data_IF_651507239075
#
_entry.id   IF_651507239075
#
_cell.length_a   1.000
_cell.length_b   1.000
_cell.length_c   1.000
_cell.angle_alpha   90.00
_cell.angle_beta   90.00
_cell.angle_gamma   90.00
#
_symmetry.space_group_name_H-M   'P 1'
#
loop_
_entity.id
_entity.type
_entity.pdbx_description
1 polymer ?
#
# COMPACT_ATOMS: atom_id res chain seq x y z
N UNK A 1 38.10 -5.67 1.89
CA UNK A 1 36.72 -6.73 1.01
C UNK A 1 36.54 -7.74 1.77
N UNK A 2 35.04 -6.95 2.88
CA UNK A 2 34.50 -7.67 3.99
C UNK A 2 33.84 -8.84 3.54
N UNK A 3 34.15 -9.95 3.31
CA UNK A 3 33.28 -11.33 2.81
C UNK A 3 32.47 -11.74 4.35
N UNK A 4 31.10 -11.66 4.05
CA UNK A 4 30.35 -12.27 5.04
C UNK A 4 29.75 -13.32 4.55
N UNK A 5 30.55 -14.66 5.39
CA UNK A 5 29.94 -16.06 5.15
C UNK A 5 28.48 -15.95 5.41
N UNK A 6 27.21 -16.44 4.68
CA UNK A 6 26.42 -16.56 5.12
C UNK A 6 25.75 -17.90 4.59
N UNK A 7 24.87 -18.44 6.01
CA UNK A 7 24.78 -20.11 5.69
C UNK A 7 24.02 -20.36 4.93
N UNK A 8 23.90 -21.29 4.51
CA UNK A 8 22.17 -21.89 3.20
C UNK A 8 21.09 -21.83 3.85
N UNK A 9 20.64 -22.15 5.79
CA UNK A 9 19.65 -21.85 5.72
C UNK A 9 18.82 -20.37 5.62
N UNK A 10 20.01 -19.24 5.99
CA UNK A 10 19.88 -17.92 6.06
C UNK A 10 19.70 -17.68 4.69
N UNK A 11 20.35 -18.02 3.69
CA UNK A 11 19.69 -17.88 2.16
C UNK A 11 18.53 -18.51 1.38
N UNK A 12 17.78 -19.38 2.07
CA UNK A 12 16.55 -20.28 1.92
C UNK A 12 15.69 -19.09 3.03
N UNK A 13 16.05 -18.84 3.59
CA UNK A 13 15.05 -17.70 4.71
C UNK A 13 14.68 -16.74 3.64
N UNK A 14 15.80 -16.05 3.11
CA UNK A 14 15.94 -14.87 2.18
C UNK A 14 14.64 -15.13 1.06
N UNK A 15 14.96 -16.15 0.69
CA UNK A 15 14.24 -16.36 -0.83
C UNK A 15 12.89 -16.05 -0.54
N UNK A 16 12.71 -17.49 0.47
CA UNK A 16 11.54 -17.41 1.11
C UNK A 16 10.46 -16.42 1.34
N UNK A 17 11.21 -15.46 2.06
CA UNK A 17 10.63 -14.42 2.49
C UNK A 17 10.40 -13.03 0.86
N UNK A 18 11.56 -13.32 0.00
CA UNK A 18 11.27 -12.68 -1.26
C UNK A 18 9.91 -13.18 -2.20
N UNK A 19 9.85 -14.37 -2.48
CA UNK A 19 8.77 -15.07 -2.88
C UNK A 19 7.59 -14.68 -1.80
N UNK A 20 7.20 -14.77 -0.70
CA UNK A 20 5.69 -14.52 -0.09
C UNK A 20 5.48 -13.14 -0.49
N UNK A 21 7.01 -12.24 -0.12
CA UNK A 21 6.79 -10.91 -0.21
C UNK A 21 6.19 -10.36 -1.68
N UNK A 22 6.36 -10.99 -2.74
CA UNK A 22 5.88 -11.16 -4.29
C UNK A 22 4.51 -11.56 -4.12
N UNK A 23 4.09 -12.30 -3.39
CA UNK A 23 2.51 -13.06 -3.41
C UNK A 23 1.59 -12.45 -2.51
N UNK A 24 2.16 -11.66 -1.39
CA UNK A 24 1.30 -10.92 -0.72
C UNK A 24 -0.19 -10.58 -1.07
N UNK A 25 -0.19 -9.75 -1.80
CA UNK A 25 -1.58 -9.02 -2.26
C UNK A 25 -2.29 -10.55 -2.75
N UNK A 26 -1.87 -11.85 -2.86
CA UNK A 26 -2.73 -12.90 -3.57
C UNK A 26 -3.21 -13.74 -2.49
N UNK A 27 -2.33 -13.27 -1.42
CA UNK A 27 -2.14 -14.49 -0.33
C UNK A 27 -3.03 -13.51 0.63
N UNK A 28 -3.34 -12.59 0.58
CA UNK A 28 -4.12 -11.59 1.68
C UNK A 28 -5.90 -11.95 0.84
N UNK A 29 -6.65 -12.10 2.12
CA UNK A 29 -7.96 -12.64 1.59
C UNK A 29 -8.72 -12.10 2.67
N UNK A 30 -10.27 -12.70 2.14
CA UNK A 30 -11.06 -11.70 2.75
C UNK A 30 -11.41 -11.48 4.59
N UNK A 31 -10.98 -12.81 4.91
CA UNK A 31 -10.66 -13.21 6.40
C UNK A 31 -9.64 -12.49 7.28
N UNK A 32 -8.01 -12.15 6.42
CA UNK A 32 -7.38 -11.47 6.84
C UNK A 32 -7.79 -9.32 7.67
N UNK A 33 -9.05 -9.50 6.87
CA UNK A 33 -9.55 -7.73 7.21
C UNK A 33 -10.32 -8.13 8.68
N UNK A 34 -11.06 -9.07 8.81
CA UNK A 34 -11.52 -9.21 10.14
C UNK A 34 -10.45 -9.45 11.36
N UNK A 35 -8.79 -10.22 11.05
CA UNK A 35 -7.78 -9.88 11.88
C UNK A 35 -7.10 -8.32 12.03
N UNK A 36 -7.35 -7.73 10.93
CA UNK A 36 -6.54 -6.50 10.79
C UNK A 36 -7.58 -5.31 11.76
N UNK A 37 -8.95 -5.41 11.69
CA UNK A 37 -10.27 -4.68 12.04
C UNK A 37 -9.86 -5.11 13.72
N UNK A 38 -10.06 -6.38 14.29
CA UNK A 38 -9.75 -6.64 15.31
C UNK A 38 -8.13 -5.93 16.23
N UNK A 39 -7.65 -5.75 15.33
CA UNK A 39 -6.37 -5.13 15.88
C UNK A 39 -6.26 -3.69 15.91
N UNK A 40 -7.11 -2.90 14.75
CA UNK A 40 -7.89 -1.82 14.62
C UNK A 40 -8.50 -1.68 16.15
N UNK A 41 -9.80 -2.58 16.59
CA UNK A 41 -10.42 -2.29 16.98
C UNK A 41 -9.59 -1.98 18.74
N UNK A 42 -8.67 -2.92 19.38
CA UNK A 42 -8.20 -2.79 20.26
C UNK A 42 -7.69 -1.78 20.54
N UNK A 43 -7.18 -1.29 19.51
CA UNK A 43 -6.18 0.05 19.43
C UNK A 43 -6.87 1.40 19.29
N UNK A 44 -8.26 1.70 18.98
CA UNK A 44 -8.84 2.56 18.66
C UNK A 44 -10.24 2.48 17.68
N UNK A 45 -10.96 1.90 19.30
CA UNK A 45 -11.92 1.12 19.12
C UNK A 45 -13.20 2.27 18.62
N UNK A 46 -13.04 3.27 18.51
CA UNK A 46 -14.32 4.31 17.99
C UNK A 46 -14.02 4.55 16.72
N UNK A 47 -12.72 4.52 16.00
CA UNK A 47 -11.73 4.63 15.09
C UNK A 47 -12.53 3.56 13.85
N UNK A 48 -12.45 2.16 14.69
CA UNK A 48 -13.05 0.66 13.82
C UNK A 48 -14.29 0.91 13.64
N UNK A 49 -15.21 1.45 14.53
CA UNK A 49 -16.35 2.00 14.74
C UNK A 49 -17.07 2.67 13.48
N UNK A 50 -16.13 3.86 12.76
CA UNK A 50 -16.11 5.00 11.82
C UNK A 50 -16.08 4.01 10.79
N UNK A 51 -15.09 3.47 10.87
CA UNK A 51 -14.34 2.56 9.13
C UNK A 51 -15.09 1.79 8.86
N UNK A 52 -15.50 1.35 9.80
CA UNK A 52 -17.05 -0.13 9.50
C UNK A 52 -18.40 0.28 9.03
N UNK A 53 -18.55 1.92 9.47
CA UNK A 53 -19.85 2.40 8.99
C UNK A 53 -19.61 2.98 7.39
N UNK A 54 -18.30 3.34 7.37
CA UNK A 54 -17.85 3.86 6.00
C UNK A 54 -17.54 3.09 4.67
N UNK A 55 -17.19 2.10 5.07
CA UNK A 55 -16.58 0.00 3.99
C UNK A 55 -16.85 -0.60 4.35
N UNK A 56 -17.49 -1.10 3.07
CA UNK A 56 -16.91 -2.84 3.34
C UNK A 56 -15.88 -3.65 2.97
N UNK A 57 -16.32 -5.13 4.06
CA UNK A 57 -15.21 -5.77 3.50
C UNK A 57 -14.73 -5.77 2.24
N UNK A 58 -15.48 -5.71 1.24
CA UNK A 58 -14.80 -5.84 -0.10
C UNK A 58 -14.00 -5.05 -0.76
N UNK A 59 -14.74 -3.76 0.01
CA UNK A 59 -14.13 -2.44 -0.22
C UNK A 59 -12.63 -2.29 -0.14
N UNK A 60 -12.10 -2.61 1.61
CA UNK A 60 -11.47 -2.82 2.03
C UNK A 60 -10.12 -3.69 1.60
N UNK A 61 -10.72 -4.67 1.32
CA UNK A 61 -9.98 -5.84 0.51
C UNK A 61 -9.23 -5.27 -0.96
N UNK A 62 -9.69 -4.67 -1.50
CA UNK A 62 -9.51 -4.12 -3.04
C UNK A 62 -8.57 -2.57 -2.24
N UNK A 63 -8.60 -2.12 -1.62
CA UNK A 63 -7.68 -0.99 -0.69
C UNK A 63 -6.42 -1.36 -0.48
N UNK A 64 -6.53 -2.84 0.31
CA UNK A 64 -5.74 -3.39 0.95
C UNK A 64 -4.52 -4.11 0.14
N UNK A 65 -5.16 -4.96 -0.88
CA UNK A 65 -4.48 -5.27 -2.14
C UNK A 65 -3.72 -4.22 -3.19
N UNK A 66 -4.51 -3.35 -3.13
CA UNK A 66 -3.66 -2.44 -4.10
C UNK A 66 -2.15 -1.51 -3.22
N UNK A 67 -2.88 -1.86 -1.74
CA UNK A 67 -1.37 -1.24 -0.76
C UNK A 67 -0.48 -2.03 -1.04
N UNK A 68 -0.87 -3.03 -0.73
CA UNK A 68 0.02 -4.56 -0.73
C UNK A 68 0.96 -4.75 -2.34
N UNK A 69 -0.08 -4.33 -3.34
CA UNK A 69 0.88 -4.69 -4.67
C UNK A 69 1.65 -3.58 -5.01
N UNK A 70 1.74 -2.21 -4.33
CA UNK A 70 2.65 -1.36 -4.28
C UNK A 70 3.80 -1.77 -3.14
N UNK A 71 3.59 -2.93 -3.10
CA UNK A 71 4.72 -3.15 -1.08
C UNK A 71 4.54 -2.36 -0.25
N UNK A 72 3.43 -1.40 0.30
CA UNK A 72 3.04 -0.78 1.05
C UNK A 72 2.46 -1.55 2.14
N UNK A 73 2.91 -1.37 3.37
CA UNK A 73 2.91 -1.80 4.70
C UNK A 73 1.74 -1.65 5.40
N UNK A 74 0.66 -2.54 5.61
CA UNK A 74 -0.42 -2.56 6.05
C UNK A 74 -0.39 -2.62 8.07
N UNK A 75 1.38 -2.09 8.66
CA UNK A 75 1.18 -2.46 9.66
C UNK A 75 0.68 -1.04 10.66
N UNK A 76 1.01 -0.21 10.12
CA UNK A 76 0.38 1.12 10.69
C UNK A 76 -1.60 1.61 10.34
N UNK A 77 -1.79 0.66 11.41
CA UNK A 77 -3.21 0.70 10.42
C UNK A 77 -4.36 1.59 11.24
N UNK A 78 -3.72 2.29 12.16
CA UNK A 78 -4.63 3.76 12.64
C UNK A 78 -4.37 4.76 11.86
N UNK A 79 -3.42 5.19 11.18
CA UNK A 79 -3.24 5.63 9.92
C UNK A 79 -3.90 5.59 8.87
N UNK A 80 -3.65 4.20 8.71
CA UNK A 80 -4.57 3.68 7.45
C UNK A 80 -6.10 4.47 7.40
N UNK A 81 -6.89 3.67 8.64
CA UNK A 81 -7.89 3.74 8.85
C UNK A 81 -8.60 5.33 8.81
N UNK A 82 -7.80 6.25 9.60
CA UNK A 82 -8.30 7.31 10.30
C UNK A 82 -8.03 8.13 8.30
N UNK A 83 -7.37 7.59 7.26
CA UNK A 83 -7.05 8.40 6.40
C UNK A 83 -8.33 7.82 5.49
N UNK A 84 -8.67 6.49 5.60
CA UNK A 84 -9.16 6.03 4.47
C UNK A 84 -11.52 6.46 5.03
N UNK A 85 -11.23 7.08 6.43
CA UNK A 85 -12.58 7.35 6.79
C UNK A 85 -13.15 8.50 6.26
N UNK A 86 -11.60 9.74 6.65
CA UNK A 86 -11.79 10.70 5.59
C UNK A 86 -12.15 10.73 4.11
N UNK A 87 -11.38 10.05 3.34
CA UNK A 87 -11.14 10.25 1.80
C UNK A 87 -12.41 9.31 1.51
N UNK A 88 -13.26 8.44 1.89
CA UNK A 88 -14.51 7.89 2.16
C UNK A 88 -15.49 8.84 1.62
N UNK A 89 -15.64 9.70 2.63
CA UNK A 89 -16.47 11.19 2.26
C UNK A 89 -16.08 11.71 0.79
N UNK A 90 -15.38 11.42 0.28
CA UNK A 90 -15.11 12.00 -1.31
C UNK A 90 -15.32 11.00 -1.99
N UNK A 91 -14.99 9.94 -2.11
CA UNK A 91 -14.89 8.97 -3.27
C UNK A 91 -15.14 7.46 -2.49
N UNK A 92 -15.22 6.34 -3.51
CA UNK A 92 -15.54 4.70 -2.68
C UNK A 92 -14.09 4.12 -3.77
N UNK A 93 -13.89 4.67 -4.67
CA UNK A 93 -12.94 4.24 -5.64
C UNK A 93 -11.31 3.63 -4.92
N UNK A 94 -11.17 2.47 -4.43
CA UNK A 94 -10.05 1.38 -4.12
C UNK A 94 -8.69 1.98 -4.69
N UNK A 95 -8.52 2.58 -6.00
CA UNK A 95 -6.99 3.51 -6.47
C UNK A 95 -6.96 4.57 -5.99
N UNK A 96 -7.94 5.75 -5.57
CA UNK A 96 -7.78 6.69 -4.83
C UNK A 96 -7.77 6.82 -3.83
N UNK A 97 -8.33 5.76 -2.97
CA UNK A 97 -8.14 5.53 -1.65
C UNK A 97 -6.70 5.23 -1.04
N UNK A 98 -6.40 4.23 -2.23
CA UNK A 98 -5.21 3.71 -1.71
C UNK A 98 -4.02 4.96 -2.62
N UNK A 99 -3.96 5.78 -2.86
CA UNK A 99 -3.07 7.13 -3.13
C UNK A 99 -2.94 7.97 -2.14
N UNK A 100 -4.47 7.90 -0.93
CA UNK A 100 -4.56 8.79 -0.18
C UNK A 100 -3.64 8.50 0.98
N UNK A 101 -4.16 6.82 1.07
CA UNK A 101 -3.42 6.62 2.22
C UNK A 101 -1.79 6.39 1.99
N UNK A 102 -1.07 6.01 1.36
CA UNK A 102 0.21 6.45 0.68
C UNK A 102 0.79 7.61 0.81
N UNK A 103 -0.38 8.53 0.57
CA UNK A 103 0.66 9.85 1.32
C UNK A 103 0.77 10.02 2.32
N UNK A 104 -0.33 9.35 3.22
CA UNK A 104 -0.43 9.20 4.47
C UNK A 104 1.14 8.72 5.40
N UNK A 105 1.34 7.69 4.44
CA UNK A 105 2.53 6.93 4.47
C UNK A 105 3.96 7.13 4.04
N UNK A 106 3.97 8.35 3.60
CA UNK A 106 4.82 8.87 2.53
C UNK A 106 6.29 8.45 3.45
N UNK A 107 6.33 9.07 4.64
CA UNK A 107 7.85 8.70 4.95
C UNK A 107 7.60 7.24 5.53
N UNK A 108 6.86 6.27 5.62
CA UNK A 108 7.55 4.91 5.95
C UNK A 108 7.77 4.10 4.40
N UNK A 109 6.99 4.50 3.17
CA UNK A 109 7.46 4.35 1.82
C UNK A 109 8.86 4.63 1.83
N UNK A 110 9.40 6.06 2.16
CA UNK A 110 10.51 6.71 1.88
C UNK A 110 11.71 6.67 2.84
N UNK A 111 11.50 5.96 4.01
CA UNK A 111 12.45 6.14 4.64
C UNK A 111 13.57 5.06 4.71
N UNK A 112 13.04 3.37 3.76
CA UNK A 112 13.86 2.55 3.70
C UNK A 112 15.07 2.87 2.61
N UNK A 113 14.58 3.88 2.37
CA UNK A 113 15.57 3.95 0.57
C UNK A 113 16.46 5.44 0.23
N UNK A 114 16.29 6.28 2.06
CA UNK A 114 16.90 7.08 2.24
C UNK A 114 18.30 6.83 2.66
N UNK A 115 19.38 8.03 2.47
CA UNK A 115 20.81 7.59 2.86
C UNK A 115 21.49 8.90 2.61
N UNK A 116 21.82 9.15 3.86
CA UNK A 116 22.44 10.58 4.50
C UNK A 116 21.67 11.70 4.13
N UNK A 117 20.28 11.23 4.60
CA UNK A 117 19.98 12.14 4.15
C UNK A 117 18.98 12.85 2.86
N UNK A 118 19.42 12.10 1.74
CA UNK A 118 18.76 12.45 0.39
C UNK A 118 18.49 11.01 0.14
N UNK A 119 17.55 11.16 -1.13
CA UNK A 119 16.58 10.20 -1.74
C UNK A 119 16.93 10.31 -3.26
N UNK A 120 17.66 9.12 -3.66
CA UNK A 120 18.07 9.01 -4.92
C UNK A 120 17.04 8.48 -5.63
N UNK A 121 16.63 9.23 -6.95
CA UNK A 121 15.35 9.04 -7.58
C UNK A 121 16.00 9.23 -9.02
N UNK A 122 15.15 7.80 -9.88
CA UNK A 122 15.03 8.04 -11.23
C UNK A 122 13.67 8.61 -11.88
N UNK A 123 13.34 9.96 -12.81
CA UNK A 123 12.39 10.46 -13.07
C UNK A 123 12.32 10.16 -14.59
N UNK A 124 11.09 10.39 -15.03
CA UNK A 124 10.90 10.00 -16.43
C UNK A 124 11.68 11.07 -17.19
N UNK A 125 11.76 11.19 -18.31
CA UNK A 125 11.62 12.55 -18.94
C UNK A 125 10.45 13.51 -19.58
N UNK A 126 10.48 14.90 -19.40
CA UNK A 126 8.87 15.46 -19.82
C UNK A 126 8.38 14.96 -20.80
N UNK A 127 9.02 14.54 -22.17
CA UNK A 127 8.05 14.11 -23.44
C UNK A 127 7.38 12.65 -22.88
N UNK A 128 8.01 12.02 -22.38
CA UNK A 128 7.17 10.66 -22.09
C UNK A 128 6.38 10.65 -21.13
N UNK A 129 6.54 11.49 -19.91
CA UNK A 129 5.49 11.73 -19.06
C UNK A 129 4.11 12.27 -19.22
N UNK A 130 4.22 13.36 -20.43
CA UNK A 130 3.21 13.92 -21.57
C UNK A 130 2.64 12.99 -22.20
N UNK A 131 3.55 12.56 -23.05
CA UNK A 131 2.93 11.34 -23.73
C UNK A 131 1.96 9.84 -23.23
N UNK A 132 2.47 9.72 -21.63
CA UNK A 132 1.62 8.70 -20.90
C UNK A 132 0.36 9.61 -20.20
N UNK A 133 0.33 10.87 -19.97
CA UNK A 133 -0.61 11.57 -19.59
C UNK A 133 -1.81 11.53 -20.38
N UNK A 134 -0.99 12.11 -22.20
CA UNK A 134 -2.40 11.96 -23.01
C UNK A 134 -3.19 10.75 -23.17
N UNK A 135 -2.33 9.46 -23.15
CA UNK A 135 -2.81 8.54 -23.74
C UNK A 135 -3.83 7.45 -22.37
N UNK A 136 -3.76 8.09 -21.21
CA UNK A 136 -4.36 8.14 -19.94
C UNK A 136 -5.65 9.21 -19.93
N UNK A 137 -5.88 10.31 -20.52
CA UNK A 137 -6.66 10.88 -20.82
C UNK A 137 -7.51 10.43 -22.00
N UNK A 138 -6.97 9.82 -22.97
CA UNK A 138 -7.27 9.51 -24.35
C UNK A 138 -8.64 8.16 -24.03
N UNK A 139 -8.21 7.44 -23.12
CA UNK A 139 -8.53 6.17 -22.68
C UNK A 139 -9.58 6.26 -21.63
N UNK A 140 -9.49 7.31 -20.72
CA UNK A 140 -11.04 7.58 -20.12
C UNK A 140 -11.75 7.92 -20.68
N UNK A 141 -11.62 8.92 -21.96
CA UNK A 141 -12.74 9.46 -22.45
C UNK A 141 -13.36 8.46 -23.74
N UNK A 142 -12.55 7.36 -24.02
CA UNK A 142 -12.87 6.45 -25.19
C UNK A 142 -14.12 4.92 -24.64
N UNK A 143 -13.37 5.36 -22.88
CA UNK A 143 -14.44 4.25 -22.44
C UNK A 143 -15.53 4.35 -21.65
N UNK A 144 -16.26 5.46 -22.00
CA UNK A 144 -17.48 6.05 -22.11
C UNK A 144 -18.55 5.06 -22.58
#
# INVERSE_FOLDING_TARGET
>A
MGYQVIDSASVIATHVNKIVRSYIPDLFNYDDITQLHNRLASMAPRLAEDLSAVLNYSQLLKVYRALLTEGVSLRDIVTIATVLVASSAVTKDHILLAADVRLALRRSITHPFVRKQELTVYTLNNELENLLTNLVNQAQQGGK
#
